data_IF_818930345589
#
_entry.id   IF_818930345589
#
_cell.length_a   1.000
_cell.length_b   1.000
_cell.length_c   1.000
_cell.angle_alpha   90.00
_cell.angle_beta   90.00
_cell.angle_gamma   90.00
#
_symmetry.space_group_name_H-M   'P 1'
#
loop_
_entity.id
_entity.type
_entity.pdbx_description
1 polymer ?
#
# COMPACT_ATOMS: atom_id res chain seq x y z
N UNK A 1 -2.01 2.44 17.14
CA UNK A 1 -2.45 1.02 16.67
C UNK A 1 -3.52 0.34 16.64
N UNK A 2 -4.01 -0.35 15.66
CA UNK A 2 -4.98 -0.93 15.40
C UNK A 2 -4.72 -2.73 15.72
N UNK A 3 -5.17 -3.06 16.97
CA UNK A 3 -5.36 -4.62 17.18
C UNK A 3 -6.12 -5.56 17.04
N UNK A 4 -5.72 -6.64 16.99
CA UNK A 4 -7.20 -7.87 16.57
C UNK A 4 -7.60 -7.86 17.65
N UNK A 5 -7.59 -7.40 18.92
CA UNK A 5 -8.83 -7.38 20.23
C UNK A 5 -9.38 -6.11 19.51
N UNK A 6 -9.29 -5.17 19.41
CA UNK A 6 -10.39 -3.81 18.71
C UNK A 6 -10.68 -4.66 17.69
N UNK A 7 -10.82 -5.38 17.14
CA UNK A 7 -11.45 -6.21 15.85
C UNK A 7 -11.88 -7.11 16.43
N UNK A 8 -11.46 -8.17 17.02
CA UNK A 8 -12.47 -8.70 18.01
C UNK A 8 -13.75 -9.01 18.27
N UNK A 9 -13.89 -7.33 18.64
CA UNK A 9 -15.13 -6.80 20.16
C UNK A 9 -15.66 -6.26 18.85
N UNK A 10 -15.79 -5.93 17.92
CA UNK A 10 -16.55 -5.42 16.71
C UNK A 10 -16.72 -6.97 15.56
N UNK A 11 -16.12 -7.76 15.81
CA UNK A 11 -16.72 -9.00 15.12
C UNK A 11 -18.15 -9.63 15.55
N UNK A 12 -18.88 -9.68 14.35
CA UNK A 12 -20.31 -10.38 14.83
C UNK A 12 -20.13 -11.65 15.54
N UNK A 13 -21.12 -11.79 17.23
CA UNK A 13 -20.69 -12.36 18.34
C UNK A 13 -21.22 -13.68 17.34
N UNK A 14 -22.09 -14.01 16.60
CA UNK A 14 -22.82 -14.76 15.68
C UNK A 14 -22.25 -15.72 15.03
N UNK A 15 -20.60 -15.64 14.58
CA UNK A 15 -19.93 -15.99 13.40
C UNK A 15 -19.24 -17.63 13.58
N UNK A 16 -19.46 -18.41 12.91
CA UNK A 16 -18.64 -19.70 12.68
C UNK A 16 -17.36 -20.08 13.22
N UNK A 17 -16.97 -20.80 13.27
CA UNK A 17 -15.79 -20.94 13.66
C UNK A 17 -14.50 -20.98 12.30
N UNK A 18 -15.48 -21.51 11.08
CA UNK A 18 -14.30 -21.21 9.94
C UNK A 18 -14.54 -19.58 9.14
N UNK A 19 -15.36 -18.56 9.69
CA UNK A 19 -15.36 -17.26 9.81
C UNK A 19 -14.04 -16.51 10.68
N UNK A 20 -14.31 -17.13 11.87
CA UNK A 20 -13.37 -16.83 12.74
C UNK A 20 -11.63 -16.62 12.51
N UNK A 21 -11.49 -18.38 11.69
CA UNK A 21 -10.22 -18.45 11.14
C UNK A 21 -10.14 -17.66 10.04
N UNK A 22 -11.06 -17.22 9.12
CA UNK A 22 -10.91 -16.24 7.91
C UNK A 22 -10.51 -15.16 8.40
N UNK A 23 -11.06 -15.03 9.59
CA UNK A 23 -10.51 -13.36 9.86
C UNK A 23 -9.25 -12.93 10.26
N UNK A 24 -9.07 -14.30 10.96
CA UNK A 24 -7.73 -14.05 11.71
C UNK A 24 -6.57 -14.32 10.28
N UNK A 25 -6.28 -15.01 9.31
CA UNK A 25 -6.02 -14.60 8.52
C UNK A 25 -6.03 -13.41 7.65
N UNK A 26 -7.25 -12.95 7.56
CA UNK A 26 -7.45 -11.46 6.86
C UNK A 26 -6.42 -10.63 7.83
N UNK A 27 -6.72 -10.56 9.15
CA UNK A 27 -5.66 -9.92 9.86
C UNK A 27 -4.18 -9.71 9.95
N UNK A 28 -3.82 -11.24 10.02
CA UNK A 28 -2.36 -11.55 9.46
C UNK A 28 -1.93 -11.13 8.46
N UNK A 29 -2.90 -10.80 7.40
CA UNK A 29 -2.61 -10.78 5.99
C UNK A 29 -2.06 -9.42 5.68
N UNK A 30 -2.99 -8.25 6.80
CA UNK A 30 -2.87 -6.74 7.03
C UNK A 30 -1.36 -6.02 7.57
N UNK A 31 -1.37 -7.23 8.54
CA UNK A 31 -0.09 -6.75 9.38
C UNK A 31 0.75 -7.26 8.64
N UNK A 32 0.99 -8.39 7.87
CA UNK A 32 2.23 -8.99 6.85
C UNK A 32 2.25 -7.93 5.66
N UNK A 33 1.27 -6.76 5.09
CA UNK A 33 0.91 -6.13 4.48
C UNK A 33 2.06 -4.47 4.55
N UNK A 34 1.43 -4.39 5.96
CA UNK A 34 1.91 -3.03 6.83
C UNK A 34 3.79 -3.64 6.56
N UNK A 35 3.87 -4.11 7.41
CA UNK A 35 5.06 -5.05 7.71
C UNK A 35 6.33 -5.11 6.50
N UNK A 36 5.48 -5.59 5.63
CA UNK A 36 6.45 -5.60 3.80
C UNK A 36 6.46 -4.12 3.06
N UNK A 37 5.76 -3.58 3.68
CA UNK A 37 5.60 -1.68 2.92
C UNK A 37 6.90 -1.37 3.60
N UNK A 38 7.04 -1.64 5.23
CA UNK A 38 8.21 -0.77 5.97
C UNK A 38 9.48 -1.67 5.49
N UNK A 39 9.50 -2.74 5.00
CA UNK A 39 10.39 -3.76 5.09
C UNK A 39 10.99 -2.92 3.36
N UNK A 40 10.15 -3.54 2.70
CA UNK A 40 10.66 -2.55 1.09
C UNK A 40 11.09 -0.93 0.62
N UNK A 41 10.69 -0.06 1.68
CA UNK A 41 11.18 0.97 2.15
C UNK A 41 12.37 1.16 2.48
N UNK A 42 12.50 0.47 3.64
CA UNK A 42 14.59 0.32 4.10
C UNK A 42 14.81 -0.48 3.47
N UNK A 43 14.85 -1.19 2.58
CA UNK A 43 15.29 -1.91 1.24
C UNK A 43 15.81 -0.97 0.08
N UNK A 44 14.81 -0.27 -0.47
CA UNK A 44 15.37 0.53 -1.74
C UNK A 44 15.96 1.58 -0.88
N UNK A 45 16.27 2.32 0.47
CA UNK A 45 16.93 3.04 0.47
C UNK A 45 18.73 2.09 1.01
N UNK A 46 18.26 1.17 1.17
CA UNK A 46 20.10 0.50 1.43
C UNK A 46 20.68 0.32 0.01
N UNK A 47 19.76 -0.36 -0.89
CA UNK A 47 20.22 -1.02 -2.03
C UNK A 47 20.29 0.02 -3.14
N UNK A 48 19.68 1.50 -3.03
CA UNK A 48 20.07 2.74 -3.31
C UNK A 48 21.55 2.91 -3.12
N UNK A 49 21.62 3.16 -1.87
CA UNK A 49 23.24 3.90 -1.45
C UNK A 49 24.24 2.90 -1.82
N UNK A 50 24.08 1.41 -1.72
CA UNK A 50 24.63 0.30 -2.30
C UNK A 50 24.90 0.40 -3.60
N UNK A 51 23.65 0.80 -4.63
CA UNK A 51 24.16 1.07 -6.06
C UNK A 51 24.93 2.02 -6.16
N UNK A 52 24.80 3.66 -5.83
CA UNK A 52 26.30 4.82 -5.59
C UNK A 52 27.54 4.12 -5.20
N UNK A 53 27.40 3.61 -4.49
CA UNK A 53 29.05 3.14 -3.82
C UNK A 53 29.27 1.76 -4.57
N UNK A 54 28.74 1.44 -5.41
CA UNK A 54 29.32 0.21 -6.58
C UNK A 54 29.73 0.59 -7.82
N UNK A 55 28.79 2.33 -8.10
CA UNK A 55 29.08 2.89 -9.48
C UNK A 55 30.07 3.81 -8.91
N UNK A 56 30.95 4.24 -7.59
CA UNK A 56 31.59 4.74 -7.26
C UNK A 56 32.98 4.24 -6.96
N UNK A 57 32.44 3.13 -7.22
CA UNK A 57 33.71 2.12 -6.76
C UNK A 57 34.74 1.78 -5.09
N UNK A 58 33.34 2.32 -4.32
CA UNK A 58 33.72 2.36 -2.67
C UNK A 58 33.39 0.90 -2.00
N UNK A 59 32.71 -0.20 -2.90
CA UNK A 59 32.93 -1.92 -2.29
C UNK A 59 33.85 -2.30 -2.39
N UNK A 60 34.33 -2.71 -1.18
CA UNK A 60 35.40 -3.24 -0.45
C UNK A 60 34.91 -4.72 -0.08
N UNK A 61 34.34 -5.08 -1.20
CA UNK A 61 34.85 -7.02 -0.67
C UNK A 61 33.74 -8.36 -2.19
N UNK A 62 34.52 -9.12 -2.00
CA UNK A 62 34.46 -9.89 -3.66
C UNK A 62 33.13 -10.26 -4.47
N UNK A 63 31.95 -10.57 -3.63
CA UNK A 63 30.57 -10.98 -4.13
C UNK A 63 30.10 -10.38 -4.96
N UNK A 64 29.81 -9.05 -5.03
CA UNK A 64 29.14 -8.91 -5.90
C UNK A 64 29.52 -7.06 -6.07
N UNK A 65 30.19 -6.57 -7.56
CA UNK A 65 30.60 -5.01 -7.64
C UNK A 65 30.09 -4.83 -8.88
N UNK A 66 29.35 -5.60 -9.16
CA UNK A 66 28.07 -5.22 -10.15
C UNK A 66 27.30 -3.88 -9.97
N UNK A 67 26.89 -2.59 -9.98
CA UNK A 67 26.05 -1.68 -9.78
C UNK A 67 24.99 -2.00 -10.39
N UNK A 68 24.60 -2.96 -11.58
CA UNK A 68 23.55 -3.19 -11.85
C UNK A 68 22.58 -4.30 -11.06
N UNK A 69 23.55 -4.97 -10.26
CA UNK A 69 22.52 -5.92 -9.19
C UNK A 69 21.89 -4.91 -8.51
N UNK A 70 22.16 -3.99 -7.99
CA UNK A 70 22.22 -3.14 -6.74
C UNK A 70 20.75 -2.14 -7.24
N UNK A 71 20.84 -2.01 -8.57
CA UNK A 71 20.14 -1.32 -9.41
C UNK A 71 18.61 -1.90 -9.50
N UNK A 72 18.72 -2.79 -9.78
CA UNK A 72 17.91 -3.94 -10.25
C UNK A 72 16.94 -3.96 -8.42
N UNK A 73 17.83 -4.35 -7.74
CA UNK A 73 17.69 -4.73 -6.49
C UNK A 73 16.24 -3.63 -5.90
N UNK A 74 17.22 -2.01 -5.66
CA UNK A 74 16.41 -0.76 -5.48
C UNK A 74 14.77 -0.91 -5.93
N UNK A 75 15.41 -0.66 -7.54
CA UNK A 75 13.60 -0.49 -8.40
C UNK A 75 12.92 -1.68 -7.96
N UNK A 76 13.12 -2.97 -7.90
CA UNK A 76 11.96 -3.99 -7.45
C UNK A 76 11.39 -3.59 -6.25
N UNK A 77 12.15 -3.53 -4.97
CA UNK A 77 12.27 -2.96 -3.51
C UNK A 77 10.74 -1.37 -3.78
N UNK A 78 11.23 -0.74 -4.73
CA UNK A 78 10.46 0.75 -4.85
C UNK A 78 8.68 0.19 -5.14
N UNK A 79 8.56 -0.44 -6.78
CA UNK A 79 7.60 -1.36 -6.72
C UNK A 79 6.89 -2.26 -5.66
N UNK A 80 7.30 -3.21 -5.26
CA UNK A 80 7.64 -3.48 -4.09
C UNK A 80 6.39 -3.01 -2.81
N UNK A 81 6.98 -1.82 -2.79
CA UNK A 81 6.42 -1.11 -1.55
C UNK A 81 5.16 -0.17 -2.06
N UNK A 82 5.03 -0.19 -3.01
CA UNK A 82 3.74 0.47 -4.07
C UNK A 82 2.94 -0.86 -3.99
N UNK A 83 2.95 -1.74 -3.93
CA UNK A 83 2.15 -3.00 -4.09
C UNK A 83 1.71 -3.19 -3.24
N UNK A 84 2.48 -3.29 -2.28
CA UNK A 84 2.15 -3.84 -0.92
C UNK A 84 1.27 -2.70 -0.18
N UNK A 85 1.20 -1.65 -0.03
CA UNK A 85 0.74 -0.44 0.22
C UNK A 85 -0.82 -0.09 -0.35
N UNK A 86 -0.54 -0.82 -2.07
CA UNK A 86 -2.40 -0.68 -2.71
C UNK A 86 -2.80 -2.04 -1.75
N UNK A 87 -2.10 -3.13 -1.91
CA UNK A 87 -2.53 -4.09 -1.45
C UNK A 87 -3.33 -4.24 0.03
N UNK A 88 -2.61 -3.66 0.66
CA UNK A 88 -3.28 -3.41 1.96
C UNK A 88 -4.34 -2.27 1.91
N UNK A 89 -4.09 -1.26 1.11
CA UNK A 89 -5.36 -0.38 1.02
C UNK A 89 -6.45 -1.17 0.16
N UNK A 90 -6.95 -2.14 -0.79
CA UNK A 90 -7.69 -2.96 -1.71
C UNK A 90 -8.24 -4.37 -0.51
N UNK A 91 -6.97 -4.35 0.33
CA UNK A 91 -8.01 -5.51 1.33
C UNK A 91 -9.06 -4.87 1.98
N UNK A 92 -9.54 -3.53 2.44
CA UNK A 92 -10.30 -3.00 3.18
C UNK A 92 -11.50 -3.56 3.20
N UNK A 93 -12.25 -3.62 1.71
CA UNK A 93 -13.19 -3.96 1.58
C UNK A 93 -13.40 -5.72 2.24
N UNK A 94 -12.39 -6.28 2.12
CA UNK A 94 -12.71 -8.08 2.46
C UNK A 94 -13.09 -7.76 4.11
N UNK A 95 -11.99 -7.34 4.45
CA UNK A 95 -11.79 -7.05 6.37
C UNK A 95 -13.21 -6.73 6.68
N UNK A 96 -13.82 -5.43 6.27
CA UNK A 96 -15.26 -4.85 6.17
C UNK A 96 -16.28 -5.95 6.11
N UNK A 97 -16.32 -6.70 5.05
CA UNK A 97 -17.15 -7.94 4.71
C UNK A 97 -17.65 -8.60 6.18
N UNK A 98 -15.97 -9.28 6.72
CA UNK A 98 -15.59 -9.53 7.93
C UNK A 98 -16.27 -9.09 9.31
N UNK A 99 -16.26 -8.13 9.17
CA UNK A 99 -16.62 -7.07 10.48
C UNK A 99 -18.31 -6.87 10.56
N UNK A 100 -18.81 -6.33 9.45
CA UNK A 100 -20.05 -5.68 9.81
C UNK A 100 -21.31 -6.39 9.23
N UNK A 101 -21.09 -7.86 8.39
CA UNK A 101 -22.43 -9.07 7.76
C UNK A 101 -23.36 -8.34 7.61
N UNK A 102 -23.20 -7.89 6.56
CA UNK A 102 -23.93 -6.82 5.36
C UNK A 102 -25.49 -7.23 5.45
N UNK A 103 -24.90 -8.94 4.69
CA UNK A 103 -26.42 -9.78 4.37
C UNK A 103 -25.83 -10.82 5.82
N UNK A 104 -27.29 -11.70 5.66
CA UNK A 104 -27.09 -12.89 6.32
C UNK A 104 -26.35 -14.05 5.30
N UNK A 105 -25.25 -13.49 4.54
CA UNK A 105 -24.36 -14.58 4.06
C UNK A 105 -23.33 -13.94 4.13
N UNK A 106 -22.41 -15.10 4.74
CA UNK A 106 -20.98 -14.56 5.02
C UNK A 106 -20.38 -14.56 4.11
N UNK A 107 -20.52 -15.26 2.81
CA UNK A 107 -19.31 -15.19 1.82
C UNK A 107 -19.99 -13.70 0.51
N UNK A 108 -20.80 -13.08 1.23
CA UNK A 108 -21.32 -11.76 0.58
C UNK A 108 -20.47 -11.05 0.45
N UNK A 109 -20.00 -10.48 -1.05
CA UNK A 109 -18.92 -10.00 -1.34
C UNK A 109 -19.59 -7.89 -1.50
N UNK A 110 -20.86 -8.03 -0.53
CA UNK A 110 -21.61 -6.67 -0.86
C UNK A 110 -20.53 -5.46 -0.62
N UNK A 111 -19.86 -5.39 0.60
CA UNK A 111 -19.05 -4.40 0.39
C UNK A 111 -17.62 -4.64 -0.39
N UNK A 112 -17.80 -3.45 -1.45
CA UNK A 112 -16.93 -3.16 -2.25
C UNK A 112 -16.66 -1.77 -2.79
N UNK A 113 -15.60 -1.22 -3.40
CA UNK A 113 -15.19 0.12 -3.71
C UNK A 113 -16.39 1.09 -3.95
N UNK A 114 -17.23 0.17 -4.93
CA UNK A 114 -18.34 0.70 -5.46
C UNK A 114 -19.48 0.95 -4.71
N UNK A 115 -19.36 -0.10 -3.42
CA UNK A 115 -20.79 0.20 -2.89
C UNK A 115 -20.79 1.28 -1.40
N UNK A 116 -19.45 2.06 -1.46
CA UNK A 116 -18.83 3.12 -0.64
C UNK A 116 -19.15 4.40 -1.62
N UNK A 117 -18.85 4.44 -2.71
CA UNK A 117 -19.32 5.27 -3.95
C UNK A 117 -20.72 5.75 -4.06
N UNK A 118 -21.58 4.23 -4.21
CA UNK A 118 -22.98 4.71 -4.35
C UNK A 118 -24.22 3.43 -3.87
N UNK A 119 -23.79 2.91 -2.81
CA UNK A 119 -24.07 1.75 -2.39
C UNK A 119 -25.28 1.90 -1.13
N UNK A 120 -26.37 0.93 -0.57
CA UNK A 120 -26.70 1.95 0.65
C UNK A 120 -26.48 0.75 1.70
N UNK A 121 -25.42 1.49 2.30
CA UNK A 121 -25.12 1.29 4.04
C UNK A 121 -25.99 1.84 5.23
N UNK A 122 -25.93 0.83 5.69
CA UNK A 122 -26.37 1.10 6.96
C UNK A 122 -26.32 3.05 7.66
N UNK A 123 -27.16 3.82 8.27
CA UNK A 123 -26.42 4.76 8.61
C UNK A 123 -25.51 4.98 9.74
N UNK A 124 -25.86 4.03 10.69
CA UNK A 124 -24.53 3.97 11.60
C UNK A 124 -23.06 3.37 11.12
N UNK A 125 -22.90 3.39 9.93
CA UNK A 125 -21.55 3.46 9.45
C UNK A 125 -21.27 4.65 8.22
N UNK A 126 -21.99 6.14 8.27
CA UNK A 126 -21.58 7.11 7.67
C UNK A 126 -20.40 8.02 7.86
N UNK A 127 -20.16 7.18 9.02
CA UNK A 127 -18.78 7.96 9.41
C UNK A 127 -17.18 7.34 8.49
N UNK A 128 -17.44 6.44 8.75
CA UNK A 128 -16.66 5.34 7.81
C UNK A 128 -16.85 5.52 6.08
N UNK A 129 -18.54 5.39 5.70
CA UNK A 129 -18.47 5.77 4.51
C UNK A 129 -17.85 6.91 4.46
N UNK A 130 -17.82 7.74 5.25
CA UNK A 130 -16.91 9.69 4.80
C UNK A 130 -15.73 9.22 4.14
N UNK A 131 -14.86 8.39 5.57
CA UNK A 131 -13.36 7.90 5.32
C UNK A 131 -13.16 7.66 4.41
N UNK A 132 -13.53 6.47 4.07
CA UNK A 132 -13.12 5.88 2.42
C UNK A 132 -13.55 7.01 1.46
N UNK A 133 -14.45 7.55 1.07
CA UNK A 133 -14.93 8.78 0.21
C UNK A 133 -13.47 9.91 0.11
N UNK A 134 -12.91 10.19 1.12
CA UNK A 134 -11.67 10.77 1.45
C UNK A 134 -10.58 10.22 1.04
N UNK A 135 -10.54 9.26 1.70
CA UNK A 135 -9.46 8.29 1.14
C UNK A 135 -8.98 8.21 -0.24
N UNK A 136 -10.42 7.69 -1.12
CA UNK A 136 -10.18 7.40 -2.58
C UNK A 136 -10.07 8.38 -3.67
N UNK A 137 -10.47 9.86 -2.80
CA UNK A 137 -10.56 10.93 -3.59
C UNK A 137 -9.11 11.72 -3.87
N UNK A 138 -8.35 11.52 -2.39
CA UNK A 138 -7.05 12.09 -2.02
C UNK A 138 -5.89 11.77 -3.24
N UNK A 139 -5.33 12.76 -3.36
CA UNK A 139 -3.78 12.50 -4.62
C UNK A 139 -2.88 11.41 -3.96
N UNK A 140 -2.77 11.15 -2.88
CA UNK A 140 -2.06 9.92 -2.53
C UNK A 140 -2.38 8.75 -2.82
N UNK A 141 -3.97 8.95 -2.84
CA UNK A 141 -3.99 7.19 -3.28
C UNK A 141 -4.29 7.21 -5.26
N UNK A 142 -4.65 8.35 -5.30
CA UNK A 142 -4.61 7.94 -7.13
C UNK A 142 -3.53 8.29 -7.58
N UNK A 143 -2.33 8.96 -7.02
CA UNK A 143 -0.63 8.41 -7.45
C UNK A 143 -0.83 6.93 -7.36
N UNK A 144 -0.69 6.64 -6.02
CA UNK A 144 -0.76 4.82 -5.64
C UNK A 144 -1.30 3.77 -6.83
N UNK A 145 -2.80 4.26 -6.80
CA UNK A 145 -3.37 3.22 -7.70
C UNK A 145 -3.10 3.55 -9.01
N UNK A 146 -2.31 4.62 -9.50
CA UNK A 146 -1.86 4.62 -10.53
C UNK A 146 -0.70 3.91 -11.38
N UNK A 147 0.21 4.24 -10.23
CA UNK A 147 1.83 3.60 -10.22
C UNK A 147 1.52 1.84 -10.19
N UNK A 148 0.69 1.48 -9.22
CA UNK A 148 0.16 0.02 -9.21
C UNK A 148 -0.62 -0.06 -9.90
N UNK A 149 -1.26 0.07 -10.92
CA UNK A 149 -1.80 -0.34 -12.34
C UNK A 149 -0.84 -0.32 -13.75
N UNK A 150 -0.46 0.81 -13.75
CA UNK A 150 0.63 0.46 -14.53
C UNK A 150 1.45 -0.12 -14.65
N UNK A 151 2.33 -0.33 -13.30
CA UNK A 151 3.29 -1.39 -12.92
C UNK A 151 2.85 -2.84 -13.23
N UNK A 152 1.65 -3.26 -13.31
CA UNK A 152 0.86 -4.43 -13.25
C UNK A 152 0.84 -4.86 -14.34
N UNK A 153 -0.03 -4.15 -15.09
CA UNK A 153 -1.08 -4.03 -16.36
C UNK A 153 -0.55 -3.41 -17.71
N UNK A 154 1.16 -2.53 -17.59
CA UNK A 154 0.95 -1.88 -18.78
C UNK A 154 2.30 -1.71 -19.44
N UNK A 155 3.32 -1.75 -18.34
CA UNK A 155 4.56 -1.68 -18.57
C UNK A 155 5.47 -1.59 -16.95
N UNK A 156 6.35 -1.75 -17.34
CA UNK A 156 7.42 -1.27 -16.14
C UNK A 156 7.81 -0.61 -16.19
N UNK A 157 7.68 0.99 -15.05
CA UNK A 157 7.77 2.29 -15.39
C UNK A 157 9.43 2.38 -15.07
N UNK A 158 9.85 2.97 -16.08
CA UNK A 158 11.18 3.16 -15.75
C UNK A 158 11.85 4.47 -14.37
N UNK A 159 12.57 3.80 -13.83
CA UNK A 159 13.83 4.76 -12.78
C UNK A 159 15.01 5.07 -13.12
N UNK A 160 15.02 6.40 -13.25
CA UNK A 160 16.63 6.94 -13.03
C UNK A 160 17.06 6.90 -12.16
N UNK A 161 18.05 6.15 -11.68
CA UNK A 161 18.76 6.18 -10.10
C UNK A 161 19.30 7.32 -10.23
N UNK A 162 19.41 8.57 -10.66
CA UNK A 162 19.33 10.01 -9.84
C UNK A 162 21.03 9.81 -10.21
N UNK A 163 21.72 8.95 -10.71
CA UNK A 163 23.22 9.14 -10.91
C UNK A 163 24.42 9.68 -10.95
N UNK A 164 23.56 10.40 -12.29
CA UNK A 164 24.49 11.39 -13.14
C UNK A 164 23.53 13.33 -12.47
N UNK A 165 22.46 12.79 -11.84
CA UNK A 165 21.79 13.93 -11.34
C UNK A 165 22.55 14.48 -9.92
N UNK A 166 22.58 16.43 -10.57
CA UNK A 166 23.19 16.93 -8.98
C UNK A 166 23.19 16.47 -7.88
N UNK A 167 21.55 16.09 -7.56
CA UNK A 167 21.30 15.19 -6.47
C UNK A 167 21.41 14.00 -6.29
N UNK A 168 21.81 13.08 -7.02
CA UNK A 168 21.58 11.51 -7.09
C UNK A 168 20.64 11.43 -6.13
N UNK A 169 19.49 11.97 -6.35
CA UNK A 169 18.14 11.30 -6.20
C UNK A 169 17.35 10.24 -7.53
N UNK A 170 16.97 9.19 -7.12
CA UNK A 170 16.16 8.29 -7.98
C UNK A 170 14.78 8.59 -8.39
N UNK A 171 14.81 8.76 -9.66
CA UNK A 171 13.28 9.68 -10.12
C UNK A 171 12.51 8.32 -11.44
N UNK A 172 11.05 8.17 -10.91
CA UNK A 172 10.25 8.12 -12.00
C UNK A 172 10.62 8.69 -13.33
N UNK A 173 10.46 8.29 -14.54
CA UNK A 173 10.27 8.80 -15.20
C UNK A 173 8.89 9.30 -15.78
N UNK A 174 8.56 10.73 -15.87
CA UNK A 174 7.36 11.37 -16.23
C UNK A 174 6.51 10.30 -17.62
N UNK A 175 7.70 10.07 -18.52
CA UNK A 175 6.74 9.94 -20.19
C UNK A 175 6.09 8.53 -19.80
N UNK A 176 6.18 7.94 -18.94
CA UNK A 176 5.70 6.81 -18.33
C UNK A 176 4.34 6.53 -17.37
N UNK A 177 3.89 8.05 -17.40
CA UNK A 177 2.57 8.34 -16.66
C UNK A 177 1.72 8.59 -17.65
N UNK A 178 0.43 8.65 -17.39
CA UNK A 178 -0.41 9.52 -18.17
C UNK A 178 -1.19 10.41 -17.36
N UNK A 179 -0.80 10.66 -16.16
CA UNK A 179 -1.32 11.85 -15.12
C UNK A 179 -0.10 12.21 -14.53
N UNK A 180 -0.35 13.79 -14.06
CA UNK A 180 0.57 14.63 -13.45
C UNK A 180 0.97 13.77 -11.84
N UNK A 181 2.27 13.97 -11.17
CA UNK A 181 2.31 13.69 -9.96
C UNK A 181 3.09 14.66 -9.29
N UNK A 182 2.64 14.54 -7.73
CA UNK A 182 2.94 15.41 -7.21
C UNK A 182 4.69 15.88 -6.96
N UNK A 183 5.08 15.00 -7.12
CA UNK A 183 6.68 14.29 -7.18
C UNK A 183 6.60 13.31 -8.30
N UNK A 184 8.19 13.35 -8.81
CA UNK A 184 8.69 12.06 -9.62
C UNK A 184 9.83 11.62 -8.43
N UNK A 185 10.64 12.56 -7.48
CA UNK A 185 11.24 11.93 -7.07
C UNK A 185 11.31 10.77 -5.87
N UNK A 186 11.20 9.67 -5.69
CA UNK A 186 10.69 8.60 -5.22
C UNK A 186 11.15 8.62 -3.64
N UNK A 187 11.96 8.90 -3.28
CA UNK A 187 11.80 8.91 -1.89
C UNK A 187 10.42 9.32 -1.21
N UNK A 188 10.32 10.94 -1.78
CA UNK A 188 9.27 12.05 -1.81
C UNK A 188 8.11 11.33 -1.81
N UNK A 189 8.02 10.99 -3.20
CA UNK A 189 6.94 9.94 -3.37
C UNK A 189 6.48 9.09 -2.46
N UNK A 190 7.29 8.42 -1.88
CA UNK A 190 7.11 6.91 -1.58
C UNK A 190 6.85 7.36 0.40
N UNK A 191 7.52 8.27 0.91
CA UNK A 191 6.80 8.99 2.04
C UNK A 191 5.84 9.59 2.19
N UNK A 192 5.83 10.67 1.56
CA UNK A 192 4.26 11.34 1.13
C UNK A 192 3.02 10.57 1.30
N UNK A 193 3.31 9.61 0.44
CA UNK A 193 2.02 8.33 -0.32
C UNK A 193 1.56 7.60 1.54
N UNK A 194 3.19 7.39 2.37
CA UNK A 194 2.65 6.06 3.05
C UNK A 194 2.11 6.92 3.89
N UNK A 195 2.97 8.24 4.60
CA UNK A 195 2.59 9.58 5.72
C UNK A 195 1.22 9.58 5.66
N UNK A 196 0.81 9.84 4.53
CA UNK A 196 -1.00 10.45 4.21
C UNK A 196 -1.84 9.49 4.29
N UNK A 197 -1.47 8.09 3.30
CA UNK A 197 -2.54 6.93 3.42
C UNK A 197 -2.36 5.76 4.67
N UNK A 198 -1.06 5.76 5.24
CA UNK A 198 -1.32 4.46 6.39
C UNK A 198 -2.18 5.23 7.72
N UNK A 199 -2.28 5.98 8.03
CA UNK A 199 -3.10 6.51 8.99
C UNK A 199 -4.49 6.59 8.53
N UNK A 200 -4.13 7.31 7.63
CA UNK A 200 -5.99 7.61 7.19
C UNK A 200 -6.69 5.87 6.63
N UNK A 201 -6.11 4.78 6.47
CA UNK A 201 -6.38 3.28 6.75
C UNK A 201 -6.88 2.95 8.07
N UNK A 202 -6.10 3.20 8.67
CA UNK A 202 -5.93 3.01 10.49
C UNK A 202 -7.40 3.51 10.77
N UNK A 203 -7.60 4.90 10.57
CA UNK A 203 -8.86 5.68 11.07
C UNK A 203 -10.49 5.51 10.40
N UNK A 204 -10.18 4.63 9.05
CA UNK A 204 -10.96 4.24 7.92
C UNK A 204 -11.46 2.87 8.92
N UNK A 205 -10.98 1.68 8.92
CA UNK A 205 -10.91 0.75 9.89
C UNK A 205 -11.74 0.58 11.26
N UNK A 206 -11.47 1.64 12.27
CA UNK A 206 -11.42 2.36 13.25
C UNK A 206 -12.85 2.31 13.35
N UNK A 207 -13.34 3.42 12.60
CA UNK A 207 -14.29 4.27 12.35
C UNK A 207 -15.58 3.22 11.88
N UNK A 208 -15.33 1.81 11.66
CA UNK A 208 -16.51 1.05 11.47
C UNK A 208 -16.71 -0.23 12.69
N UNK A 209 -15.75 0.41 13.87
CA UNK A 209 -15.36 -0.78 14.85
C UNK A 209 -16.91 -0.24 16.10
N UNK A 210 -17.83 0.52 15.69
CA UNK A 210 -18.91 0.96 16.63
C UNK A 210 -20.07 0.09 16.82
#
# INVERSE_FOLDING_TARGET
>A
MLTIADLRKSLNPNLDAKRKSRFEVAFRSLVYQDDYCRYHYEQFHKQHQLHLDAMGGKLVDDEILNPQYFRIAFEANCFAFFRSLHALIESVPYLLNLLIEVNKDSESRFITWKTFENGPLSKKYNNGVSEIRVLLTSNSYKELEHIANVSKHRRIVRIDSGMFSPKQNPRFCEDDFDMQFRSYEIHDLMETIYDDLHPQIINTIKSFLH
#
